data_IF_327073938458
#
_entry.id   IF_327073938458
#
_cell.length_a   1.000
_cell.length_b   1.000
_cell.length_c   1.000
_cell.angle_alpha   90.00
_cell.angle_beta   90.00
_cell.angle_gamma   90.00
#
_symmetry.space_group_name_H-M   'P 1'
#
loop_
_entity.id
_entity.type
_entity.pdbx_description
1 polymer ?
#
# COMPACT_ATOMS: atom_id res chain seq x y z
N UNK A 1 -24.34 -9.42 5.56
CA UNK A 1 -23.47 -9.27 4.92
C UNK A 1 -22.94 -9.43 3.32
N UNK A 2 -22.82 -8.30 2.38
CA UNK A 2 -22.68 -8.63 1.46
C UNK A 2 -21.44 -8.10 0.67
N UNK A 3 -20.72 -8.47 0.42
CA UNK A 3 -18.96 -7.96 -0.10
C UNK A 3 -19.06 -8.55 -1.34
N UNK A 4 -18.67 -7.74 -2.98
CA UNK A 4 -18.74 -7.88 -4.25
C UNK A 4 -17.20 -7.27 -4.37
N UNK A 5 -15.86 -7.96 -4.82
CA UNK A 5 -14.71 -6.91 -5.00
C UNK A 5 -14.28 -8.25 -6.24
N UNK A 6 -13.28 -7.32 -6.90
CA UNK A 6 -12.18 -8.09 -8.06
C UNK A 6 -11.13 -7.50 -7.92
N UNK A 7 -10.38 -8.94 -8.05
CA UNK A 7 -8.92 -8.27 -7.85
C UNK A 7 -7.81 -9.01 -8.87
N UNK A 8 -7.25 -8.27 -9.27
CA UNK A 8 -6.59 -8.20 -10.86
C UNK A 8 -5.19 -8.74 -10.12
N UNK A 9 -4.30 -10.10 -10.36
CA UNK A 9 -2.73 -9.58 -10.58
C UNK A 9 -2.27 -10.05 -11.62
N UNK A 10 -1.26 -9.59 -11.79
CA UNK A 10 -0.03 -9.18 -13.05
C UNK A 10 1.20 -9.33 -12.83
N UNK A 11 1.99 -10.50 -13.14
CA UNK A 11 3.65 -10.43 -13.12
C UNK A 11 4.10 -10.77 -14.43
N UNK A 12 4.77 -10.04 -14.52
CA UNK A 12 5.75 -9.73 -15.61
C UNK A 12 7.14 -10.26 -15.63
N UNK A 13 8.04 -10.91 -16.17
CA UNK A 13 9.73 -10.91 -16.18
C UNK A 13 10.17 -10.02 -17.38
N UNK A 14 10.95 -9.29 -17.30
CA UNK A 14 11.71 -8.93 -18.68
C UNK A 14 12.96 -9.66 -18.05
N UNK A 15 13.56 -10.06 -19.29
CA UNK A 15 15.22 -10.30 -19.23
C UNK A 15 15.94 -9.15 -20.02
N UNK A 16 16.52 -8.17 -19.84
CA UNK A 16 17.51 -7.41 -20.29
C UNK A 16 18.83 -8.29 -20.63
N UNK A 17 19.19 -8.22 -21.75
CA UNK A 17 19.68 -8.87 -22.45
C UNK A 17 21.40 -7.63 -21.93
N UNK A 18 22.38 -8.82 -20.94
CA UNK A 18 23.32 -8.09 -21.05
C UNK A 18 23.52 -7.27 -19.30
N UNK A 19 21.89 -6.75 -18.61
CA UNK A 19 21.64 -5.59 -17.72
C UNK A 19 21.02 -6.23 -16.49
N UNK A 20 20.66 -7.93 -16.97
CA UNK A 20 19.68 -8.54 -15.45
C UNK A 20 18.27 -8.67 -15.90
N UNK A 21 18.00 -8.84 -14.86
CA UNK A 21 16.03 -8.95 -15.15
C UNK A 21 15.44 -7.97 -14.48
N UNK A 22 14.50 -7.66 -15.16
CA UNK A 22 13.44 -6.67 -14.74
C UNK A 22 12.10 -7.49 -14.12
N UNK A 23 11.49 -7.33 -13.02
CA UNK A 23 9.96 -7.94 -12.92
C UNK A 23 9.50 -6.62 -12.74
N UNK A 24 8.24 -6.76 -13.16
CA UNK A 24 6.36 -6.24 -12.51
C UNK A 24 5.82 -6.89 -12.13
N UNK A 25 5.35 -6.26 -11.01
CA UNK A 25 4.04 -6.99 -9.85
C UNK A 25 3.01 -5.95 -9.86
N UNK A 26 1.90 -6.19 -10.37
CA UNK A 26 0.77 -5.22 -10.55
C UNK A 26 -0.14 -5.99 -9.82
N UNK A 27 -1.03 -5.47 -8.33
CA UNK A 27 -2.24 -5.81 -7.30
C UNK A 27 -3.41 -4.68 -8.28
N UNK A 28 -4.60 -5.08 -7.94
CA UNK A 28 -5.58 -4.11 -7.42
C UNK A 28 -6.41 -4.88 -7.17
N UNK A 29 -7.00 -4.02 -6.29
CA UNK A 29 -8.41 -4.49 -5.24
C UNK A 29 -9.79 -3.41 -6.20
N UNK A 30 -10.57 -3.45 -6.23
CA UNK A 30 -11.38 -2.83 -6.49
C UNK A 30 -12.85 -3.84 -5.54
N UNK A 31 -12.97 -2.72 -4.90
CA UNK A 31 -14.37 -3.12 -4.00
C UNK A 31 -16.11 -2.66 -4.88
N UNK A 32 -16.77 -2.74 -5.30
CA UNK A 32 -17.69 -2.68 -5.87
C UNK A 32 -18.63 -2.39 -5.00
N UNK A 33 -19.02 -3.47 -4.45
CA UNK A 33 -20.10 -3.39 -3.28
C UNK A 33 -19.22 -4.17 -1.94
N UNK A 34 -19.95 -2.90 -0.98
CA UNK A 34 -19.65 -3.90 1.08
C UNK A 34 -20.69 -2.58 1.82
N UNK A 35 -22.04 -4.19 1.66
CA UNK A 35 -23.07 -3.90 2.36
C UNK A 35 -23.30 -4.70 3.70
N UNK A 36 -23.50 -4.09 4.99
CA UNK A 36 -23.55 -4.60 6.24
C UNK A 36 -25.16 -4.39 6.42
N UNK A 37 -25.61 -5.28 6.97
CA UNK A 37 -26.81 -4.84 7.62
C UNK A 37 -27.02 -5.49 8.88
N UNK A 38 -27.43 -4.51 9.66
CA UNK A 38 -27.40 -4.72 10.86
C UNK A 38 -29.21 -4.61 11.58
N UNK A 39 -29.55 -5.46 12.48
CA UNK A 39 -31.03 -5.28 12.85
C UNK A 39 -30.85 -4.13 13.67
N UNK A 40 -31.88 -3.46 14.13
CA UNK A 40 -31.76 -1.89 15.12
C UNK A 40 -33.68 -2.31 15.74
N UNK A 41 -33.88 -1.67 16.85
CA UNK A 41 -35.28 -1.44 17.24
C UNK A 41 -36.23 -1.06 16.46
N UNK A 42 -35.86 -0.72 14.98
CA UNK A 42 -37.12 -0.11 14.05
C UNK A 42 -36.98 -0.88 12.80
N UNK A 43 -36.68 -2.08 12.88
CA UNK A 43 -36.01 -3.27 11.60
C UNK A 43 -34.85 -2.94 11.83
N UNK A 44 -34.32 -3.67 9.73
CA UNK A 44 -33.14 -3.93 9.46
C UNK A 44 -32.74 -2.59 8.31
N UNK A 45 -31.24 -2.34 9.29
CA UNK A 45 -30.92 -1.28 8.25
C UNK A 45 -29.79 -1.79 8.13
N UNK A 46 -29.70 -1.02 6.33
CA UNK A 46 -28.32 -1.73 5.50
C UNK A 46 -27.62 -0.11 5.36
N UNK A 47 -25.87 -0.58 5.51
CA UNK A 47 -25.24 0.14 5.85
C UNK A 47 -24.27 -0.38 4.21
N UNK A 48 -24.13 0.84 3.77
CA UNK A 48 -22.95 0.79 2.51
C UNK A 48 -22.13 1.10 2.83
N UNK A 49 -21.14 0.31 2.67
CA UNK A 49 -19.82 0.86 3.14
C UNK A 49 -18.72 0.73 1.92
N UNK A 50 -18.50 0.73 1.11
CA UNK A 50 -17.74 0.50 -0.75
C UNK A 50 -17.56 2.20 -0.96
N UNK A 51 -16.51 2.63 -0.76
CA UNK A 51 -15.69 4.20 -0.77
C UNK A 51 -16.04 4.95 0.47
N UNK A 52 -16.41 4.59 1.67
CA UNK A 52 -17.10 5.45 2.67
C UNK A 52 -16.14 5.45 3.91
N UNK A 53 -15.51 6.28 4.54
CA UNK A 53 -15.28 5.83 5.82
C UNK A 53 -16.35 5.54 7.16
N UNK A 54 -16.79 4.87 7.57
CA UNK A 54 -17.00 4.32 8.58
C UNK A 54 -16.82 4.86 10.06
N UNK A 55 -17.19 5.91 10.90
CA UNK A 55 -16.46 6.52 12.73
C UNK A 55 -16.87 5.29 13.16
N UNK A 56 -17.65 4.87 13.47
CA UNK A 56 -17.62 3.80 14.54
C UNK A 56 -18.15 2.31 13.96
N UNK A 57 -16.74 1.23 14.27
CA UNK A 57 -15.80 1.33 14.45
C UNK A 57 -14.74 2.47 13.56
N UNK A 58 -14.34 3.61 13.52
CA UNK A 58 -13.43 3.61 12.41
C UNK A 58 -12.51 2.74 11.17
N UNK A 59 -13.23 2.85 10.22
CA UNK A 59 -12.79 1.80 8.73
C UNK A 59 -13.23 2.74 7.75
N UNK A 60 -11.58 3.14 7.05
CA UNK A 60 -12.27 2.93 5.38
C UNK A 60 -12.14 1.79 4.95
N UNK A 61 -13.48 1.89 3.88
CA UNK A 61 -13.46 1.18 2.78
C UNK A 61 -12.89 1.53 1.06
N UNK A 62 -11.75 2.42 0.84
CA UNK A 62 -11.79 2.58 -0.37
C UNK A 62 -12.76 2.08 -1.55
N UNK A 63 -12.58 1.83 -2.53
CA UNK A 63 -13.26 1.63 -4.12
C UNK A 63 -12.41 0.90 -4.74
N UNK A 64 -11.20 2.05 -4.52
CA UNK A 64 -9.96 0.98 -5.52
C UNK A 64 -8.73 1.74 -4.58
N UNK A 65 -7.79 -0.05 -4.48
CA UNK A 65 -6.47 0.19 -4.08
C UNK A 65 -5.59 -0.22 -5.24
N UNK A 66 -4.61 -0.15 -5.02
CA UNK A 66 -3.32 -0.90 -6.39
C UNK A 66 -1.94 -0.45 -5.88
N UNK A 67 -1.35 -1.74 -6.00
CA UNK A 67 0.13 -1.91 -5.45
C UNK A 67 1.24 -2.16 -6.95
N UNK A 68 1.87 -1.33 -7.18
CA UNK A 68 3.17 -1.58 -8.35
C UNK A 68 4.18 -2.00 -8.22
N UNK A 69 4.99 -2.82 -8.22
CA UNK A 69 6.48 -2.64 -7.92
C UNK A 69 7.08 -3.09 -9.19
N UNK A 70 8.62 -2.36 -9.63
CA UNK A 70 9.51 -1.91 -10.56
C UNK A 70 10.13 -3.08 -9.37
N UNK A 71 10.68 -4.11 -9.91
CA UNK A 71 12.02 -4.56 -9.36
C UNK A 71 13.24 -5.17 -10.48
N UNK A 72 14.63 -4.70 -10.21
CA UNK A 72 15.42 -4.77 -11.40
C UNK A 72 16.62 -5.43 -10.27
N UNK A 73 16.97 -6.81 -10.99
CA UNK A 73 18.80 -7.65 -10.41
C UNK A 73 19.27 -7.50 -11.71
N UNK A 74 20.43 -7.00 -11.07
CA UNK A 74 21.66 -7.72 -12.33
C UNK A 74 23.25 -6.86 -11.62
N UNK A 75 24.34 -7.74 -11.91
CA UNK A 75 25.55 -7.39 -11.51
C UNK A 75 25.79 -7.16 -10.09
N UNK A 76 24.98 -8.16 -8.89
CA UNK A 76 25.27 -8.21 -7.74
C UNK A 76 24.58 -6.41 -7.12
N UNK A 77 23.97 -6.48 -8.21
CA UNK A 77 22.92 -5.30 -7.35
C UNK A 77 21.34 -5.32 -7.58
N UNK A 78 20.47 -4.67 -6.63
CA UNK A 78 18.85 -4.35 -6.93
C UNK A 78 18.61 -3.32 -6.69
N UNK A 79 17.25 -2.71 -7.82
CA UNK A 79 16.83 -1.68 -7.00
C UNK A 79 15.02 -1.79 -7.11
N UNK A 80 14.20 -2.02 -6.54
CA UNK A 80 12.80 -1.88 -5.86
C UNK A 80 12.02 -0.91 -6.05
N UNK A 81 11.51 -0.63 -6.65
CA UNK A 81 10.75 0.65 -7.09
C UNK A 81 9.09 0.42 -6.69
N UNK A 82 8.17 0.86 -5.53
CA UNK A 82 6.86 -0.02 -5.09
C UNK A 82 6.02 1.85 -5.38
N UNK A 83 4.87 1.81 -6.00
CA UNK A 83 3.46 3.12 -6.10
C UNK A 83 2.77 2.08 -5.64
N UNK A 84 1.69 2.99 -4.48
CA UNK A 84 0.84 2.35 -3.66
C UNK A 84 -0.52 3.33 -3.91
N UNK A 85 -1.42 3.33 -4.45
CA UNK A 85 -2.66 3.69 -4.91
C UNK A 85 -4.12 3.58 -3.78
N UNK A 86 -4.56 4.86 -3.48
CA UNK A 86 -5.41 4.77 -2.46
C UNK A 86 -6.60 5.40 -3.01
N UNK A 87 -7.79 5.49 -3.45
CA UNK A 87 -9.05 6.04 -4.19
C UNK A 87 -9.31 7.03 -3.15
N UNK A 88 -10.22 8.19 -3.33
CA UNK A 88 -10.80 9.06 -2.58
C UNK A 88 -11.41 8.29 -1.91
N UNK A 89 -12.23 8.86 -0.75
CA UNK A 89 -13.37 8.17 0.14
C UNK A 89 -13.96 9.50 1.13
N UNK A 90 -15.51 8.88 0.78
CA UNK A 90 -16.08 9.82 1.35
C UNK A 90 -16.71 9.61 3.16
N UNK A 91 -16.58 10.84 4.12
CA UNK A 91 -16.73 10.67 5.23
C UNK A 91 -18.42 10.55 5.16
N UNK A 92 -18.63 9.23 6.21
CA UNK A 92 -20.09 9.34 6.47
C UNK A 92 -20.82 10.50 6.80
N UNK A 93 -19.91 11.02 8.56
CA UNK A 93 -20.44 12.34 9.26
C UNK A 93 -20.38 13.65 8.46
N UNK A 94 -20.05 13.76 7.49
CA UNK A 94 -19.58 14.98 6.62
C UNK A 94 -19.83 14.85 5.48
N UNK A 95 -21.27 14.65 4.76
CA UNK A 95 -21.66 13.77 3.20
C UNK A 95 -20.88 15.26 2.27
N UNK A 96 -20.38 16.30 2.91
CA UNK A 96 -19.27 17.24 1.76
C UNK A 96 -18.09 16.94 1.65
N UNK A 97 -17.33 16.17 2.65
CA UNK A 97 -16.06 16.20 2.61
C UNK A 97 -15.50 14.40 1.90
N UNK A 98 -14.56 14.83 0.69
CA UNK A 98 -13.85 13.71 0.55
C UNK A 98 -12.37 13.48 1.33
N UNK A 99 -11.85 12.60 1.47
CA UNK A 99 -10.85 12.17 2.21
C UNK A 99 -9.94 11.89 0.70
N UNK A 100 -8.83 12.81 0.18
CA UNK A 100 -8.70 12.77 -1.32
C UNK A 100 -7.89 11.36 -1.62
N UNK A 101 -7.55 10.81 -2.91
CA UNK A 101 -7.07 9.70 -3.37
C UNK A 101 -5.61 10.22 -2.62
N UNK A 102 -5.00 9.11 -2.51
CA UNK A 102 -3.41 9.28 -2.20
C UNK A 102 -2.65 8.12 -3.11
N UNK A 103 -0.93 8.99 -3.11
CA UNK A 103 -0.05 7.49 -3.96
C UNK A 103 1.35 8.04 -2.93
N UNK A 104 1.80 7.02 -2.40
CA UNK A 104 2.86 6.65 -1.67
C UNK A 104 3.79 5.87 -2.69
N UNK A 105 5.21 6.08 -2.69
CA UNK A 105 6.67 5.76 -3.49
C UNK A 105 7.43 5.26 -2.57
N UNK A 106 8.15 3.94 -2.50
CA UNK A 106 8.45 3.32 -1.83
C UNK A 106 9.99 3.19 -2.87
N UNK A 107 11.02 2.93 -2.51
CA UNK A 107 12.26 2.66 -2.76
C UNK A 107 13.72 2.29 -2.29
N UNK A 108 13.79 0.53 -3.13
CA UNK A 108 15.22 0.27 -2.17
C UNK A 108 16.05 -0.32 -2.80
N UNK A 109 17.18 -0.11 -2.78
CA UNK A 109 18.62 -0.38 -3.32
C UNK A 109 19.28 -1.56 -2.59
N UNK A 110 19.70 -2.62 -3.02
CA UNK A 110 20.40 -3.56 -2.87
C UNK A 110 21.51 -3.99 -3.50
N UNK A 111 22.64 -3.82 -2.76
CA UNK A 111 23.89 -4.48 -3.49
C UNK A 111 24.67 -6.09 -2.27
N UNK A 112 24.68 -7.08 -3.27
CA UNK A 112 25.33 -8.51 -2.75
C UNK A 112 26.58 -8.32 -3.59
N UNK A 113 27.63 -7.95 -2.69
CA UNK A 113 28.92 -8.17 -3.05
C UNK A 113 29.86 -9.36 -3.60
N UNK A 114 30.28 -9.68 -3.92
CA UNK A 114 31.22 -11.09 -4.17
C UNK A 114 32.50 -10.94 -3.66
N UNK A 115 32.39 -11.17 -1.92
CA UNK A 115 33.53 -12.20 -1.94
C UNK A 115 33.76 -13.05 -1.37
N UNK A 116 35.10 -13.30 -1.78
CA UNK A 116 35.63 -14.93 -1.28
C UNK A 116 36.32 -15.14 -0.24
N UNK A 117 35.87 -14.67 0.71
CA UNK A 117 36.38 -14.54 2.73
C UNK A 117 35.12 -15.93 3.36
N UNK A 118 35.15 -16.36 2.70
CA UNK A 118 34.18 -17.40 3.70
C UNK A 118 32.87 -16.94 4.21
N UNK A 119 32.40 -15.86 3.60
CA UNK A 119 31.19 -15.44 4.13
C UNK A 119 30.06 -15.24 3.00
N UNK A 120 29.33 -16.13 3.28
CA UNK A 120 27.94 -16.59 1.81
C UNK A 120 26.91 -15.48 2.43
N UNK A 121 26.59 -14.94 0.56
CA UNK A 121 25.70 -14.10 0.87
C UNK A 121 25.57 -12.86 1.79
N UNK A 122 26.49 -12.01 1.52
CA UNK A 122 26.45 -10.57 2.17
C UNK A 122 25.40 -10.04 1.52
N UNK A 123 24.67 -9.68 2.15
CA UNK A 123 23.44 -8.19 0.88
C UNK A 123 23.55 -7.21 2.12
N UNK A 124 23.82 -6.24 1.71
CA UNK A 124 23.26 -4.75 2.15
C UNK A 124 21.59 -4.21 1.49
N UNK A 125 21.36 -3.38 2.24
CA UNK A 125 19.82 -2.66 1.76
C UNK A 125 19.72 -1.81 2.29
N UNK A 126 19.43 -0.56 1.37
CA UNK A 126 18.52 0.80 1.76
C UNK A 126 17.84 1.16 0.96
N UNK A 127 16.68 1.74 2.04
CA UNK A 127 15.41 1.72 1.23
C UNK A 127 14.70 3.07 2.22
N UNK A 128 13.86 4.02 1.21
CA UNK A 128 12.85 4.74 1.79
C UNK A 128 11.52 4.64 1.64
N UNK A 129 10.60 4.71 2.86
CA UNK A 129 9.17 4.32 2.22
C UNK A 129 8.62 6.28 2.24
N UNK A 130 7.43 6.20 1.44
CA UNK A 130 7.04 7.48 1.32
C UNK A 130 8.13 8.39 0.99
N UNK A 131 8.90 8.06 -0.63
CA UNK A 131 10.17 9.00 -0.97
C UNK A 131 9.87 10.24 -1.15
N UNK A 132 8.18 11.04 -1.30
CA UNK A 132 7.97 12.24 -1.64
C UNK A 132 7.35 12.63 -0.35
N UNK A 133 7.67 12.20 0.65
CA UNK A 133 6.87 12.70 2.45
C UNK A 133 5.82 12.87 1.98
N UNK A 134 4.84 12.21 1.26
CA UNK A 134 2.94 12.47 0.89
C UNK A 134 2.11 12.75 2.52
N UNK A 135 1.50 13.51 3.05
CA UNK A 135 1.00 13.55 4.32
C UNK A 135 0.12 12.99 4.42
N UNK A 136 -0.33 12.37 5.40
CA UNK A 136 -1.37 11.65 5.75
C UNK A 136 -2.94 12.82 5.75
N UNK A 137 -3.89 12.50 4.74
CA UNK A 137 -4.64 13.32 4.58
C UNK A 137 -5.74 13.26 5.73
N UNK A 138 -6.01 14.60 6.28
CA UNK A 138 -7.24 14.74 7.38
C UNK A 138 -8.37 13.87 7.42
N UNK A 139 -9.14 13.31 8.35
CA UNK A 139 -10.42 12.67 8.30
C UNK A 139 -10.93 13.67 9.59
N UNK A 140 -11.69 14.20 9.34
CA UNK A 140 -12.91 15.15 10.49
C UNK A 140 -13.80 13.67 11.23
N UNK A 141 -14.13 12.47 10.94
CA UNK A 141 -14.86 12.18 11.39
C UNK A 141 -14.24 10.43 11.90
N UNK A 142 -13.08 10.79 11.69
CA UNK A 142 -12.37 9.59 12.18
C UNK A 142 -12.62 9.85 13.82
N UNK A 143 -12.51 8.44 14.57
CA UNK A 143 -12.20 8.20 16.10
C UNK A 143 -10.93 8.20 16.39
N UNK A 144 -10.12 8.41 15.52
CA UNK A 144 -8.55 8.01 15.83
C UNK A 144 -7.98 9.31 16.33
N UNK A 145 -7.27 9.32 17.54
CA UNK A 145 -6.79 10.87 18.42
C UNK A 145 -6.46 11.30 17.23
N UNK A 146 -5.85 10.98 16.50
CA UNK A 146 -5.19 12.06 15.30
C UNK A 146 -6.00 12.23 14.34
N UNK A 147 -6.99 12.23 14.46
CA UNK A 147 -8.11 13.08 12.75
C UNK A 147 -7.63 12.20 11.61
N UNK A 148 -7.18 10.64 11.42
CA UNK A 148 -6.97 10.02 10.65
C UNK A 148 -7.52 8.60 10.53
N UNK A 149 -7.64 7.43 9.16
CA UNK A 149 -7.64 6.40 8.86
C UNK A 149 -6.39 5.49 8.83
N UNK A 150 -6.34 4.46 9.67
CA UNK A 150 -5.61 3.52 9.69
C UNK A 150 -4.44 3.42 8.47
N UNK A 151 -5.71 3.19 7.29
CA UNK A 151 -5.19 2.59 6.05
C UNK A 151 -3.84 3.36 5.41
N UNK A 152 -3.59 4.70 6.01
CA UNK A 152 -2.73 5.66 5.14
C UNK A 152 -1.42 5.77 6.04
N UNK A 153 -0.58 6.14 5.37
CA UNK A 153 1.07 6.24 6.32
C UNK A 153 1.06 7.54 7.12
N UNK A 154 0.99 7.16 8.06
CA UNK A 154 1.21 8.26 9.45
C UNK A 154 2.63 8.54 9.60
N UNK A 155 4.07 7.95 9.87
CA UNK A 155 5.00 8.45 9.74
C UNK A 155 5.77 9.52 8.70
N UNK A 156 5.20 9.14 7.80
CA UNK A 156 5.65 10.65 6.43
C UNK A 156 6.61 9.30 5.53
N UNK A 157 7.92 10.14 5.24
CA UNK A 157 9.17 9.44 4.95
C UNK A 157 9.95 8.94 6.36
N UNK A 158 10.16 7.85 5.47
CA UNK A 158 10.63 6.72 6.66
C UNK A 158 12.39 5.97 5.92
N UNK A 159 13.48 6.02 5.81
CA UNK A 159 14.54 5.65 5.60
C UNK A 159 15.23 4.53 6.39
N UNK A 160 15.53 3.39 6.31
CA UNK A 160 16.14 1.84 6.71
C UNK A 160 17.28 1.51 6.07
N UNK A 161 18.11 0.76 6.82
CA UNK A 161 19.23 0.58 6.22
C UNK A 161 19.53 -1.56 7.16
N UNK A 162 19.70 -2.65 6.46
CA UNK A 162 19.59 -3.67 6.44
C UNK A 162 21.06 -4.28 6.23
N UNK A 163 21.53 -5.33 6.90
CA UNK A 163 22.39 -6.46 6.65
C UNK A 163 21.66 -7.44 6.99
N UNK A 164 22.09 -8.20 5.54
CA UNK A 164 21.73 -9.59 5.61
C UNK A 164 23.27 -10.46 5.42
N UNK A 165 23.43 -11.24 6.28
CA UNK A 165 24.63 -12.37 6.09
C UNK A 165 24.45 -13.65 6.18
N UNK A 166 24.85 -14.49 5.71
CA UNK A 166 23.96 -16.32 5.89
C UNK A 166 26.50 -17.01 5.68
N UNK A 167 26.32 -17.80 6.67
CA UNK A 167 27.16 -18.62 7.41
C UNK A 167 26.99 -20.14 7.24
#
# INVERSE_FOLDING_TARGET
ETKKSVFTLLNYLLPLRGMGNLGLTWNNTFLHKFDVATETDSGTQTIHRAGVETGTPTRAFPKWKSVGVLDWNGFGFGATLTGRYISHIREVNNNNHFIKAMFYTDGQLRWKPNFEMGIHDLEFTVGANNLFNVKTPGCVSCDVSSNFDPIYDTPGRYYYARIGVKY
#
